data_IF_252805538212
#
_entry.id   IF_252805538212
#
_cell.length_a   1.000
_cell.length_b   1.000
_cell.length_c   1.000
_cell.angle_alpha   90.00
_cell.angle_beta   90.00
_cell.angle_gamma   90.00
#
_symmetry.space_group_name_H-M   'P 1'
#
loop_
_entity.id
_entity.type
_entity.pdbx_description
1 polymer ?
#
# COMPACT_ATOMS: atom_id res chain seq x y z
N UNK A 1 14.84 13.16 29.26
CA UNK A 1 14.17 12.53 28.23
C UNK A 1 15.72 12.34 27.75
N UNK A 2 16.18 11.56 27.03
CA UNK A 2 17.04 11.24 25.82
C UNK A 2 16.68 11.47 24.65
N UNK A 3 17.43 11.78 23.26
CA UNK A 3 17.19 11.77 22.07
C UNK A 3 16.51 10.78 21.65
N UNK A 4 16.31 9.64 22.06
CA UNK A 4 15.87 8.28 21.63
C UNK A 4 14.38 8.71 21.93
N UNK A 5 14.13 8.73 23.71
CA UNK A 5 12.39 8.96 23.95
C UNK A 5 11.88 10.04 23.22
N UNK A 6 12.67 11.12 22.78
CA UNK A 6 12.27 12.42 22.13
C UNK A 6 12.15 11.78 20.61
N UNK A 7 12.41 11.34 19.79
CA UNK A 7 12.05 10.96 18.31
C UNK A 7 10.77 10.15 18.91
N UNK A 8 10.98 8.86 19.48
CA UNK A 8 9.82 8.00 19.69
C UNK A 8 8.35 9.07 20.10
N UNK A 9 8.58 9.74 20.70
CA UNK A 9 7.56 10.84 21.18
C UNK A 9 6.99 11.52 19.97
N UNK A 10 7.49 12.15 19.37
CA UNK A 10 7.52 12.96 18.18
C UNK A 10 6.68 12.16 17.01
N UNK A 11 7.03 11.19 16.72
CA UNK A 11 6.73 9.64 15.92
C UNK A 11 5.39 8.96 16.35
N UNK A 12 4.86 9.03 17.27
CA UNK A 12 3.70 8.69 18.42
C UNK A 12 2.72 9.57 17.75
N UNK A 13 2.99 11.17 18.29
CA UNK A 13 2.25 12.34 17.76
C UNK A 13 1.90 12.59 16.84
N UNK A 14 2.56 12.01 15.67
CA UNK A 14 2.82 12.41 13.98
C UNK A 14 1.63 11.60 13.70
N UNK A 15 1.84 9.90 14.13
CA UNK A 15 0.91 8.59 13.78
C UNK A 15 -0.60 8.60 14.23
N UNK A 16 -0.51 10.01 15.46
CA UNK A 16 -1.98 10.13 15.79
C UNK A 16 -2.58 11.15 15.95
N UNK A 17 -1.98 12.00 14.68
CA UNK A 17 -2.69 13.21 14.36
C UNK A 17 -2.47 14.19 14.79
N UNK A 18 -1.90 14.56 16.15
CA UNK A 18 -1.37 15.04 17.56
C UNK A 18 -0.37 16.25 17.11
N UNK A 19 0.36 16.31 16.14
CA UNK A 19 1.93 17.11 15.86
C UNK A 19 1.34 18.39 15.36
N UNK A 20 0.39 18.28 14.24
CA UNK A 20 0.09 20.22 14.36
C UNK A 20 -1.61 19.91 14.00
N UNK A 21 -2.25 21.01 14.14
CA UNK A 21 -3.58 21.41 14.58
C UNK A 21 -4.36 20.94 12.76
N UNK A 22 -5.70 19.94 12.86
CA UNK A 22 -6.51 19.63 11.91
C UNK A 22 -7.01 20.57 11.82
N UNK A 23 -7.02 20.79 10.13
CA UNK A 23 -7.76 21.78 9.09
C UNK A 23 -9.19 21.36 9.14
N UNK A 24 -10.29 22.26 9.84
CA UNK A 24 -11.53 22.38 9.81
C UNK A 24 -12.45 22.27 8.11
N UNK A 25 -11.23 22.22 7.17
CA UNK A 25 -12.12 22.73 5.77
C UNK A 25 -11.05 21.39 5.09
N UNK A 26 -10.88 20.32 5.81
CA UNK A 26 -10.11 19.26 5.09
C UNK A 26 -11.28 18.69 4.65
N UNK A 27 -11.23 18.06 3.73
CA UNK A 27 -12.27 16.49 3.10
C UNK A 27 -12.31 15.23 4.57
N UNK A 28 -13.47 15.22 5.06
CA UNK A 28 -13.23 14.28 5.93
C UNK A 28 -12.80 12.50 5.31
N UNK A 29 -12.14 11.93 5.85
CA UNK A 29 -11.28 10.60 5.44
C UNK A 29 -12.53 9.67 4.64
N UNK A 30 -14.07 9.91 5.39
CA UNK A 30 -15.05 9.27 5.20
C UNK A 30 -15.94 9.42 3.71
N UNK A 31 -15.31 10.73 3.19
CA UNK A 31 -15.72 10.91 1.96
C UNK A 31 -14.60 10.29 0.78
N UNK A 32 -13.62 10.29 1.05
CA UNK A 32 -12.60 10.13 0.44
C UNK A 32 -12.52 8.27 0.25
N UNK A 33 -12.95 7.87 1.18
CA UNK A 33 -13.58 6.44 1.24
C UNK A 33 -14.35 5.43 0.84
N UNK A 34 -15.21 6.64 -0.06
CA UNK A 34 -16.50 6.68 -0.38
C UNK A 34 -16.24 7.01 -2.09
N UNK A 35 -15.61 7.65 -1.99
CA UNK A 35 -15.22 8.13 -3.60
C UNK A 35 -13.91 7.20 -4.12
N UNK A 36 -13.34 6.20 -3.54
CA UNK A 36 -12.66 4.87 -3.68
C UNK A 36 -13.08 3.76 -3.62
N UNK A 37 -14.69 3.26 -2.95
CA UNK A 37 -15.54 2.47 -3.24
C UNK A 37 -16.15 2.58 -4.70
N UNK A 38 -16.86 3.91 -4.40
CA UNK A 38 -17.40 3.90 -5.76
C UNK A 38 -16.34 4.21 -7.15
N UNK A 39 -15.20 4.41 -7.29
CA UNK A 39 -14.31 4.32 -8.36
C UNK A 39 -14.15 2.47 -8.46
N UNK A 40 -13.80 1.67 -7.42
CA UNK A 40 -13.48 0.28 -6.89
C UNK A 40 -14.80 -0.45 -8.03
N UNK A 41 -16.06 -0.36 -7.80
CA UNK A 41 -17.17 -0.76 -8.04
C UNK A 41 -16.98 -0.86 -9.26
N UNK A 42 -16.43 0.54 -9.93
CA UNK A 42 -16.83 1.22 -11.22
C UNK A 42 -15.65 0.13 -11.86
N UNK A 43 -14.32 0.07 -11.62
CA UNK A 43 -13.38 -0.85 -12.36
C UNK A 43 -13.85 -2.57 -12.33
N UNK A 44 -14.04 -2.91 -11.03
CA UNK A 44 -14.46 -4.11 -11.23
C UNK A 44 -15.95 -4.23 -11.91
N UNK A 45 -16.84 -3.40 -12.52
CA UNK A 45 -18.09 -3.77 -13.83
C UNK A 45 -17.24 -3.28 -14.76
N UNK A 46 -16.15 -2.34 -14.87
CA UNK A 46 -15.39 -2.66 -16.65
C UNK A 46 -14.83 -4.20 -16.54
N UNK A 47 -14.48 -4.67 -15.51
CA UNK A 47 -13.47 -5.81 -15.53
C UNK A 47 -12.09 -5.52 -15.52
N UNK A 48 -11.79 -4.11 -15.39
CA UNK A 48 -10.61 -3.90 -15.18
C UNK A 48 -9.78 -4.27 -13.69
N UNK A 49 -10.27 -4.66 -12.74
CA UNK A 49 -9.85 -4.93 -11.60
C UNK A 49 -10.88 -6.24 -11.51
N UNK A 50 -10.39 -7.40 -10.49
CA UNK A 50 -10.70 -8.22 -9.19
C UNK A 50 -11.89 -7.83 -8.74
N UNK A 51 -13.05 -8.03 -8.44
CA UNK A 51 -13.94 -8.08 -7.19
C UNK A 51 -13.21 -9.01 -5.86
N UNK A 52 -12.44 -7.98 -5.31
CA UNK A 52 -12.23 -8.24 -3.62
C UNK A 52 -13.56 -9.06 -2.95
N UNK A 53 -13.32 -10.47 -2.54
CA UNK A 53 -13.88 -11.48 -1.91
C UNK A 53 -13.79 -10.52 -0.12
N UNK A 54 -12.94 -10.30 0.32
CA UNK A 54 -12.85 -9.85 1.67
C UNK A 54 -13.08 -7.96 1.83
N UNK A 55 -13.27 -7.52 0.77
CA UNK A 55 -13.77 -6.47 1.02
C UNK A 55 -14.67 -5.69 2.02
N UNK A 56 -14.47 -4.73 3.00
CA UNK A 56 -14.70 -4.56 4.22
C UNK A 56 -14.83 -3.10 4.43
N UNK A 57 -15.33 -2.37 5.47
CA UNK A 57 -15.38 -1.27 6.08
C UNK A 57 -14.99 -1.49 7.17
N UNK A 58 -14.22 -0.37 7.98
CA UNK A 58 -14.37 0.11 9.39
C UNK A 58 -15.29 1.33 9.82
N UNK A 59 -15.76 1.22 11.02
CA UNK A 59 -17.14 2.26 11.71
C UNK A 59 -17.52 1.77 13.07
N UNK A 60 -17.69 3.18 13.11
CA UNK A 60 -17.92 3.19 14.66
C UNK A 60 -19.37 2.94 14.93
N UNK A 61 -19.64 2.52 16.11
CA UNK A 61 -20.90 2.05 16.85
C UNK A 61 -21.61 2.71 17.97
N UNK A 62 -22.57 2.72 17.68
CA UNK A 62 -23.15 3.49 18.82
C UNK A 62 -22.34 3.42 20.23
N UNK A 63 -21.72 2.05 20.87
CA UNK A 63 -21.21 2.24 22.25
C UNK A 63 -19.71 2.63 22.07
N UNK A 64 -19.43 3.39 21.12
CA UNK A 64 -17.89 4.26 20.76
C UNK A 64 -17.16 2.99 20.14
N UNK A 65 -17.50 1.53 20.30
CA UNK A 65 -16.87 0.69 19.59
C UNK A 65 -16.26 0.57 18.11
N UNK A 66 -15.17 0.19 17.65
CA UNK A 66 -14.97 -0.21 16.33
C UNK A 66 -14.76 -1.19 15.84
N UNK A 67 -15.85 -1.32 14.40
CA UNK A 67 -16.26 -2.54 13.96
C UNK A 67 -15.91 -2.68 12.59
N UNK A 68 -15.78 -3.96 12.07
CA UNK A 68 -15.16 -3.93 11.17
C UNK A 68 -17.17 -4.87 10.30
N UNK A 69 -17.06 -4.22 8.85
CA UNK A 69 -18.29 -4.89 8.06
C UNK A 69 -17.72 -5.76 6.75
N UNK A 70 -17.88 -7.16 6.86
CA UNK A 70 -17.36 -7.87 5.12
C UNK A 70 -18.93 -7.21 4.46
N UNK A 71 -18.56 -6.59 3.15
CA UNK A 71 -19.39 -6.53 1.95
C UNK A 71 -20.01 -7.44 1.48
N UNK A 72 -19.20 -8.87 1.61
CA UNK A 72 -19.78 -10.17 1.21
C UNK A 72 -20.51 -10.95 1.67
N UNK A 73 -20.59 -11.38 2.98
CA UNK A 73 -20.93 -11.92 3.80
C UNK A 73 -22.11 -11.30 4.74
N UNK A 74 -21.88 -9.71 4.65
CA UNK A 74 -22.71 -9.22 5.95
C UNK A 74 -22.16 -9.40 7.52
N UNK A 75 -21.22 -9.93 7.43
CA UNK A 75 -20.59 -10.33 8.85
C UNK A 75 -20.00 -9.21 9.42
N UNK A 76 -20.38 -8.60 10.55
CA UNK A 76 -20.04 -7.54 11.87
C UNK A 76 -19.09 -8.77 12.73
N UNK A 77 -17.87 -8.05 12.82
CA UNK A 77 -16.81 -8.20 14.07
C UNK A 77 -16.57 -7.11 14.68
N UNK A 78 -16.49 -7.14 16.01
CA UNK A 78 -15.88 -6.23 17.01
C UNK A 78 -14.11 -6.02 16.73
N UNK A 79 -13.75 -5.42 16.25
CA UNK A 79 -12.28 -4.93 16.39
C UNK A 79 -11.22 -3.71 17.40
N UNK A 80 -12.37 -3.44 18.43
CA UNK A 80 -11.68 -2.40 18.96
C UNK A 80 -10.69 -2.60 19.83
N UNK A 81 -10.37 -4.21 19.90
CA UNK A 81 -9.02 -4.44 20.90
C UNK A 81 -7.77 -4.55 19.09
N UNK A 82 -8.35 -4.27 18.41
CA UNK A 82 -7.25 -3.98 16.93
C UNK A 82 -7.14 -2.74 16.78
N UNK A 83 -7.36 -1.65 17.05
CA UNK A 83 -7.46 -0.38 17.39
C UNK A 83 -6.16 0.13 18.28
N UNK A 84 -5.01 0.62 18.13
CA UNK A 84 -4.21 0.69 18.49
C UNK A 84 -4.51 2.22 19.51
N UNK A 85 -5.09 3.53 18.66
CA UNK A 85 -4.88 4.60 19.11
C UNK A 85 -6.12 5.12 18.87
N UNK A 86 -6.76 6.22 19.19
CA UNK A 86 -7.94 7.19 19.09
C UNK A 86 -7.58 8.07 17.75
N UNK A 87 -8.13 8.32 16.75
CA UNK A 87 -7.80 9.30 15.48
C UNK A 87 -8.42 10.53 15.97
N UNK A 88 -7.78 11.88 14.80
CA UNK A 88 -8.59 12.65 15.22
C UNK A 88 -10.14 12.95 14.37
N UNK A 89 -10.97 13.59 14.85
CA UNK A 89 -11.77 14.08 13.84
C UNK A 89 -11.71 14.18 12.67
N UNK A 90 -12.64 13.60 11.61
CA UNK A 90 -12.33 13.78 9.99
C UNK A 90 -11.30 12.70 9.56
N UNK A 91 -10.51 11.66 10.37
CA UNK A 91 -9.94 10.57 10.62
C UNK A 91 -10.72 9.44 10.38
N UNK A 92 -10.49 8.22 9.61
CA UNK A 92 -11.22 7.05 9.45
C UNK A 92 -10.29 6.23 9.60
N UNK A 93 -10.84 4.78 9.75
CA UNK A 93 -9.88 3.46 10.51
C UNK A 93 -9.96 2.76 8.88
N UNK A 94 -9.34 2.15 7.90
CA UNK A 94 -9.24 1.33 7.16
C UNK A 94 -8.31 0.39 6.90
N UNK A 95 -8.77 -0.36 6.15
CA UNK A 95 -7.68 -1.90 5.96
C UNK A 95 -7.14 -0.82 5.04
N UNK A 96 -5.77 -1.35 4.79
CA UNK A 96 -4.48 -0.95 3.48
C UNK A 96 -5.33 -1.78 2.06
N UNK A 97 -5.59 -3.11 2.03
CA UNK A 97 -6.33 -3.30 1.18
C UNK A 97 -7.56 -2.78 0.35
N UNK A 98 -7.68 -2.16 1.24
CA UNK A 98 -9.04 -0.95 0.54
C UNK A 98 -8.66 -0.04 -0.33
N UNK A 99 -7.42 0.66 0.00
CA UNK A 99 -6.88 1.38 -0.71
C UNK A 99 -5.74 1.53 -1.79
N UNK A 100 -5.31 -0.03 -1.73
CA UNK A 100 -4.17 0.03 -2.78
C UNK A 100 -4.40 -1.18 -3.28
N UNK A 101 -3.79 -1.67 -4.34
CA UNK A 101 -3.59 -3.15 -4.77
C UNK A 101 -2.25 -3.66 -4.71
N UNK A 102 -1.96 -4.79 -3.79
CA UNK A 102 -0.97 -5.45 -4.21
C UNK A 102 -0.32 -6.33 -5.07
N UNK A 103 0.84 -6.35 -5.65
CA UNK A 103 1.16 -7.20 -6.88
C UNK A 103 2.01 -7.65 -6.09
N UNK A 104 2.19 -9.07 -6.63
CA UNK A 104 3.22 -9.97 -5.77
C UNK A 104 3.91 -10.06 -7.26
N UNK A 105 5.24 -10.26 -7.10
CA UNK A 105 6.46 -10.13 -7.93
C UNK A 105 6.39 -11.59 -8.38
N UNK A 106 6.57 -12.00 -10.31
CA UNK A 106 7.36 -13.30 -10.41
C UNK A 106 9.12 -13.44 -10.90
N UNK A 107 9.50 -14.22 -9.91
CA UNK A 107 10.72 -14.30 -10.52
C UNK A 107 10.87 -15.22 -11.58
N UNK A 108 12.49 -14.84 -12.39
CA UNK A 108 12.73 -15.39 -13.56
C UNK A 108 13.71 -16.01 -13.86
N UNK A 109 13.89 -17.27 -14.46
CA UNK A 109 15.13 -18.20 -14.70
C UNK A 109 16.16 -17.11 -15.68
N UNK A 110 17.82 -17.41 -15.38
CA UNK A 110 18.13 -16.97 -16.13
C UNK A 110 18.43 -16.71 -18.04
N UNK A 111 17.35 -17.40 -18.29
CA UNK A 111 17.36 -17.26 -19.77
C UNK A 111 16.47 -15.99 -20.23
N UNK A 112 15.25 -15.46 -19.12
CA UNK A 112 14.37 -14.77 -19.39
C UNK A 112 14.32 -13.15 -19.30
N UNK A 113 15.95 -13.11 -19.07
CA UNK A 113 16.37 -11.71 -18.75
C UNK A 113 17.68 -11.03 -19.42
N UNK A 114 18.17 -10.88 -19.74
CA UNK A 114 19.48 -9.55 -19.91
C UNK A 114 19.88 -8.60 -19.68
N UNK A 115 21.37 -8.66 -19.46
CA UNK A 115 21.97 -7.58 -19.18
C UNK A 115 22.46 -6.30 -20.69
N UNK A 116 21.76 -6.38 -21.45
CA UNK A 116 21.85 -5.94 -22.74
C UNK A 116 20.58 -4.91 -22.53
N UNK A 117 19.95 -4.67 -22.29
CA UNK A 117 18.82 -3.59 -22.04
C UNK A 117 18.12 -3.52 -23.35
N UNK A 118 17.54 -5.14 -23.41
CA UNK A 118 16.52 -5.60 -24.25
C UNK A 118 15.02 -5.79 -23.58
N UNK A 119 14.06 -5.57 -24.09
CA UNK A 119 12.86 -5.72 -23.35
C UNK A 119 12.65 -4.66 -22.47
N UNK A 120 11.99 -4.48 -21.40
CA UNK A 120 11.24 -3.70 -19.62
C UNK A 120 12.95 -4.29 -18.52
N UNK A 121 12.68 -2.91 -18.02
CA UNK A 121 13.67 -3.22 -17.08
C UNK A 121 13.46 -4.68 -15.55
N UNK A 122 13.47 -5.11 -15.47
CA UNK A 122 13.83 -6.68 -14.47
C UNK A 122 13.90 -6.20 -12.80
N UNK A 123 13.33 -5.74 -12.39
CA UNK A 123 13.59 -5.63 -10.96
C UNK A 123 13.52 -6.97 -9.96
N UNK A 124 14.84 -6.94 -9.79
CA UNK A 124 14.81 -8.40 -8.57
C UNK A 124 15.14 -8.30 -7.45
N UNK A 125 14.97 -6.99 -6.76
CA UNK A 125 14.97 -6.98 -4.93
C UNK A 125 16.11 -5.71 -4.62
N UNK A 126 16.29 -5.84 -3.22
CA UNK A 126 16.94 -5.25 -2.44
C UNK A 126 17.93 -4.54 -3.29
N UNK A 127 18.77 -5.14 -4.06
CA UNK A 127 19.94 -4.72 -4.89
C UNK A 127 19.52 -3.42 -5.63
N UNK A 128 18.25 -3.15 -6.12
CA UNK A 128 18.09 -2.44 -7.42
C UNK A 128 17.17 -1.55 -6.88
N UNK A 129 17.53 -1.13 -5.33
CA UNK A 129 16.70 0.07 -4.39
C UNK A 129 18.04 0.51 -3.86
N UNK A 130 18.57 1.50 -4.50
CA UNK A 130 20.11 2.44 -4.06
C UNK A 130 19.53 3.45 -3.43
N UNK A 131 19.54 4.08 -2.39
CA UNK A 131 19.47 5.63 -1.88
C UNK A 131 18.02 5.91 -2.20
N UNK A 132 16.84 5.02 -1.85
CA UNK A 132 16.11 5.64 -2.54
C UNK A 132 15.47 5.42 -3.93
N UNK A 133 16.54 4.86 -5.06
CA UNK A 133 16.07 5.16 -6.26
C UNK A 133 16.08 3.89 -6.91
N UNK A 134 15.67 3.67 -8.12
CA UNK A 134 15.61 2.32 -8.85
C UNK A 134 17.30 2.56 -9.93
N UNK A 135 17.84 1.36 -9.24
CA UNK A 135 18.92 0.84 -9.73
C UNK A 135 18.72 -0.07 -11.09
N UNK A 136 18.99 0.13 -11.98
CA UNK A 136 18.57 -0.70 -13.28
C UNK A 136 19.76 -1.27 -13.76
N UNK A 137 20.04 -2.58 -14.01
CA UNK A 137 20.58 -3.59 -14.68
C UNK A 137 20.13 -4.98 -15.25
N UNK A 138 19.13 -5.17 -15.70
CA UNK A 138 19.08 -6.45 -16.33
C UNK A 138 17.06 -6.03 -16.70
N UNK A 139 17.09 -6.69 -17.43
CA UNK A 139 15.78 -6.24 -18.95
C UNK A 139 15.22 -7.98 -19.18
N UNK A 140 13.68 -7.41 -19.30
CA UNK A 140 13.20 -8.67 -20.07
C UNK A 140 12.59 -8.29 -21.38
N UNK A 141 12.21 -9.33 -22.06
CA UNK A 141 10.84 -9.31 -23.16
C UNK A 141 9.52 -9.80 -23.11
N UNK A 142 9.58 -10.81 -21.86
CA UNK A 142 8.26 -11.38 -21.63
C UNK A 142 8.30 -10.95 -20.41
N UNK A 143 8.23 -9.77 -19.88
CA UNK A 143 6.97 -9.36 -18.50
C UNK A 143 5.66 -10.05 -18.19
N UNK A 144 5.32 -10.41 -17.14
CA UNK A 144 4.64 -11.24 -16.55
C UNK A 144 3.78 -10.16 -15.34
N UNK A 145 4.66 -9.82 -14.08
CA UNK A 145 4.16 -8.49 -13.50
C UNK A 145 4.79 -7.47 -13.74
N UNK A 146 4.04 -6.11 -13.95
CA UNK A 146 4.06 -5.10 -14.63
C UNK A 146 3.82 -4.15 -13.33
N UNK A 147 5.00 -3.48 -12.82
CA UNK A 147 4.68 -1.94 -11.91
C UNK A 147 4.99 -0.85 -13.26
N UNK A 148 4.06 0.04 -12.86
CA UNK A 148 3.98 1.68 -13.51
C UNK A 148 4.63 2.72 -12.66
N UNK A 149 4.88 3.48 -13.57
CA UNK A 149 5.37 4.87 -13.09
C UNK A 149 4.13 5.38 -11.61
N UNK A 150 4.86 5.63 -10.67
CA UNK A 150 4.64 6.18 -9.22
C UNK A 150 3.90 5.26 -8.82
N UNK A 151 4.10 3.96 -8.79
CA UNK A 151 3.76 2.54 -8.46
C UNK A 151 5.50 2.93 -6.64
N UNK A 152 4.31 2.44 -5.82
CA UNK A 152 5.39 2.23 -4.62
C UNK A 152 5.87 0.53 -4.22
N UNK A 153 6.75 0.46 -4.82
CA UNK A 153 7.82 -0.56 -4.60
C UNK A 153 8.71 -0.75 -3.54
N UNK A 154 8.54 -1.87 -2.49
CA UNK A 154 8.51 -2.64 -1.62
C UNK A 154 9.17 -3.98 -1.44
N UNK A 155 10.14 -3.94 -0.78
CA UNK A 155 11.22 -4.93 -0.56
C UNK A 155 10.80 -6.39 0.74
N UNK A 156 9.61 -7.81 -0.10
CA UNK A 156 8.97 -8.21 0.84
C UNK A 156 10.17 -9.68 1.71
N UNK A 157 11.27 -9.72 1.31
CA UNK A 157 11.84 -10.97 1.30
C UNK A 157 13.90 -10.83 1.42
N UNK A 158 14.40 -11.34 2.11
CA UNK A 158 15.81 -11.14 1.99
C UNK A 158 16.28 -10.15 3.06
N UNK A 159 17.67 -9.63 2.78
CA UNK A 159 18.24 -9.08 3.75
C UNK A 159 17.35 -7.50 3.37
N UNK A 160 17.30 -7.25 2.29
CA UNK A 160 16.86 -5.93 1.94
C UNK A 160 15.21 -5.20 2.76
N UNK A 161 14.59 -6.35 3.27
CA UNK A 161 13.16 -6.64 3.82
C UNK A 161 12.92 -4.89 4.35
N UNK A 162 11.95 -4.23 3.29
CA UNK A 162 11.31 -2.94 4.46
C UNK A 162 12.43 -1.70 3.38
N UNK A 163 13.09 -1.89 2.53
CA UNK A 163 13.38 -0.71 1.28
C UNK A 163 12.55 -0.75 0.01
N UNK A 164 12.17 0.79 -0.04
CA UNK A 164 11.43 1.30 -0.11
C UNK A 164 11.95 2.20 -1.65
N UNK A 165 10.95 2.50 -2.78
CA UNK A 165 11.39 3.62 -3.78
C UNK A 165 10.05 3.56 -4.27
N UNK A 166 9.94 4.66 -4.83
CA UNK A 166 8.80 5.39 -6.12
C UNK A 166 9.38 4.47 -7.28
N UNK A 167 8.45 4.08 -8.18
CA UNK A 167 9.05 3.72 -8.98
C UNK A 167 9.00 4.63 -10.10
N UNK A 168 9.99 5.49 -10.88
CA UNK A 168 10.15 6.11 -12.14
C UNK A 168 10.49 5.75 -13.18
N UNK A 169 10.07 4.25 -13.39
CA UNK A 169 10.03 3.99 -14.62
C UNK A 169 8.26 4.32 -15.54
N UNK A 170 8.31 3.93 -17.10
CA UNK A 170 7.16 3.95 -16.87
C UNK A 170 6.16 2.33 -17.04
N UNK A 171 7.08 1.28 -16.98
CA UNK A 171 7.05 -0.12 -16.90
C UNK A 171 7.93 -0.59 -16.63
N UNK A 172 7.65 -1.72 -15.08
CA UNK A 172 9.25 -2.74 -14.89
C UNK A 172 8.45 -3.78 -14.67
N UNK A 173 9.28 -5.48 -15.13
CA UNK A 173 8.89 -6.29 -14.62
C UNK A 173 9.11 -6.56 -13.19
N UNK A 174 8.21 -6.83 -12.12
CA UNK A 174 8.54 -7.41 -10.66
C UNK A 174 8.68 -8.58 -10.92
N UNK A 175 9.62 -9.24 -9.79
CA UNK A 175 10.71 -10.45 -9.03
C UNK A 175 9.90 -10.53 -7.77
N UNK A 176 10.86 -9.90 -6.80
CA UNK A 176 10.64 -10.26 -4.99
C UNK A 176 9.99 -9.44 -4.57
N UNK A 177 9.67 -8.29 -5.56
CA UNK A 177 9.05 -6.67 -4.93
C UNK A 177 7.69 -7.10 -5.02
N UNK A 178 7.13 -6.52 -4.03
CA UNK A 178 5.32 -6.22 -3.50
C UNK A 178 4.80 -4.98 -3.87
N UNK A 179 4.16 -4.30 -4.57
CA UNK A 179 3.29 -3.13 -4.38
C UNK A 179 2.58 -3.49 -3.82
#
# INVERSE_FOLDING_TARGET
MNGKQLKNSILQWAIQGKLVPQDPNDEPASVLLEKIRTEKARLVKEGKIKKDKNESFIFRGDDNSYYEKFLATGEVKCIDEEIPFEIPKGWEWSKLSNVIELLSGQDFIPEKYNSSNQGIPYITGASNIVNGNLAINRWTETPTVIGKLGDLLIVCKGSGVGKMCICNVDKIHLSLIHI
#
